data_IF_932418624560
#
_entry.id   IF_932418624560
#
_cell.length_a   1.000
_cell.length_b   1.000
_cell.length_c   1.000
_cell.angle_alpha   90.00
_cell.angle_beta   90.00
_cell.angle_gamma   90.00
#
_symmetry.space_group_name_H-M   'P 1'
#
loop_
_entity.id
_entity.type
_entity.pdbx_description
1 polymer ?
#
# COMPACT_ATOMS: atom_id res chain seq x y z
N UNK A 1 -137.43 69.38 -42.56
CA UNK A 1 -137.95 69.14 -40.65
C UNK A 1 -137.15 70.35 -40.37
N UNK A 2 -137.35 71.99 -39.83
CA UNK A 2 -138.69 72.57 -38.76
C UNK A 2 -138.06 72.79 -37.85
N UNK A 3 -137.60 73.33 -37.02
CA UNK A 3 -138.80 74.33 -36.11
C UNK A 3 -136.86 75.23 -35.63
N UNK A 4 -137.62 76.82 -36.19
CA UNK A 4 -138.03 77.59 -34.76
C UNK A 4 -137.76 77.41 -33.42
N UNK A 5 -137.31 78.43 -32.87
CA UNK A 5 -137.37 79.98 -33.22
C UNK A 5 -137.13 80.29 -31.72
N UNK A 6 -136.26 81.54 -31.21
CA UNK A 6 -136.52 82.60 -30.36
C UNK A 6 -134.92 83.66 -30.35
N UNK A 7 -135.62 84.85 -31.01
CA UNK A 7 -134.72 85.63 -30.73
C UNK A 7 -134.46 86.80 -29.37
N UNK A 8 -133.53 86.63 -28.71
CA UNK A 8 -133.29 87.81 -27.88
C UNK A 8 -132.16 88.21 -28.20
N UNK A 9 -131.76 89.63 -28.30
CA UNK A 9 -130.59 91.03 -28.67
C UNK A 9 -129.68 90.42 -27.65
N UNK A 10 -128.68 91.10 -27.87
CA UNK A 10 -127.75 91.28 -27.17
C UNK A 10 -127.33 92.07 -25.88
N UNK A 11 -126.88 91.92 -24.56
CA UNK A 11 -126.81 92.75 -23.62
C UNK A 11 -124.92 93.28 -23.79
N UNK A 12 -124.31 93.99 -24.23
CA UNK A 12 -122.86 94.48 -23.69
C UNK A 12 -122.34 94.10 -22.71
N UNK A 13 -121.49 93.63 -23.00
CA UNK A 13 -120.85 93.74 -21.62
C UNK A 13 -120.28 94.82 -20.89
N UNK A 14 -120.31 94.75 -19.99
CA UNK A 14 -120.57 96.26 -18.52
C UNK A 14 -118.96 96.49 -18.67
N UNK A 15 -117.47 97.38 -18.58
CA UNK A 15 -116.28 97.30 -18.57
C UNK A 15 -115.68 96.63 -17.64
N UNK A 16 -116.43 96.25 -16.32
CA UNK A 16 -115.97 95.65 -15.25
C UNK A 16 -116.00 93.81 -15.60
N UNK A 17 -117.46 93.42 -16.70
CA UNK A 17 -117.18 91.83 -16.68
C UNK A 17 -116.37 91.83 -18.37
N UNK A 18 -115.76 92.98 -19.03
CA UNK A 18 -114.51 93.14 -20.48
C UNK A 18 -113.21 92.82 -19.58
N UNK A 19 -113.03 93.28 -18.60
CA UNK A 19 -112.09 93.10 -17.50
C UNK A 19 -111.87 91.96 -16.80
N UNK A 20 -113.03 91.66 -16.22
CA UNK A 20 -112.73 90.45 -15.46
C UNK A 20 -112.68 88.85 -16.49
N UNK A 21 -112.78 89.09 -17.40
CA UNK A 21 -113.13 87.76 -19.11
C UNK A 21 -111.61 88.29 -19.44
N UNK A 22 -110.82 89.70 -19.43
CA UNK A 22 -109.77 89.93 -19.65
C UNK A 22 -108.40 89.25 -18.84
N UNK A 23 -108.99 89.38 -17.29
CA UNK A 23 -108.26 89.13 -16.39
C UNK A 23 -108.07 87.21 -16.01
N UNK A 24 -109.34 87.05 -16.51
CA UNK A 24 -109.64 85.32 -16.87
C UNK A 24 -108.82 84.59 -17.54
N UNK A 25 -108.18 85.16 -19.12
CA UNK A 25 -107.74 84.94 -20.15
C UNK A 25 -106.36 85.00 -19.91
N UNK A 26 -106.12 86.19 -19.30
CA UNK A 26 -104.72 86.56 -18.50
C UNK A 26 -104.12 85.60 -17.41
N UNK A 27 -104.83 85.20 -16.41
CA UNK A 27 -104.71 84.16 -15.62
C UNK A 27 -104.61 82.81 -16.45
N UNK A 28 -104.94 82.61 -17.32
CA UNK A 28 -105.33 81.18 -18.21
C UNK A 28 -103.75 81.46 -18.96
N UNK A 29 -103.57 82.22 -19.44
CA UNK A 29 -102.11 82.42 -20.66
C UNK A 29 -101.34 82.29 -19.06
N UNK A 30 -101.33 82.74 -17.86
CA UNK A 30 -100.56 82.39 -17.09
C UNK A 30 -99.90 81.39 -16.65
N UNK A 31 -101.36 80.54 -16.52
CA UNK A 31 -101.60 78.74 -16.19
C UNK A 31 -100.96 78.29 -17.19
N UNK A 32 -101.21 78.53 -18.25
CA UNK A 32 -101.02 77.74 -19.27
C UNK A 32 -99.05 77.80 -19.57
N UNK A 33 -98.57 79.05 -19.39
CA UNK A 33 -97.26 79.15 -19.04
C UNK A 33 -96.78 78.45 -17.88
N UNK A 34 -97.55 78.33 -16.45
CA UNK A 34 -96.84 77.82 -15.50
C UNK A 34 -96.78 76.38 -15.87
N UNK A 35 -98.19 75.58 -16.57
CA UNK A 35 -97.89 74.40 -17.23
C UNK A 35 -97.03 73.80 -17.88
N UNK A 36 -96.40 74.90 -18.82
CA UNK A 36 -95.70 74.07 -19.72
C UNK A 36 -94.19 75.24 -18.90
N UNK A 37 -94.30 75.50 -17.67
CA UNK A 37 -92.82 75.22 -17.24
C UNK A 37 -92.33 74.39 -16.19
N UNK A 38 -93.85 73.99 -15.34
CA UNK A 38 -93.48 72.62 -14.95
C UNK A 38 -93.59 71.81 -15.47
N UNK A 39 -93.87 71.52 -16.66
CA UNK A 39 -94.14 70.21 -17.40
C UNK A 39 -92.43 70.14 -17.72
N UNK A 40 -91.76 71.39 -18.46
CA UNK A 40 -89.87 71.54 -18.49
C UNK A 40 -89.35 71.53 -17.25
N UNK A 41 -89.56 72.47 -16.22
CA UNK A 41 -88.87 71.19 -15.21
C UNK A 41 -88.93 69.95 -14.61
N UNK A 42 -90.13 69.29 -14.81
CA UNK A 42 -90.24 67.92 -14.81
C UNK A 42 -89.68 66.95 -15.68
N UNK A 43 -89.69 67.64 -17.02
CA UNK A 43 -88.92 66.87 -17.94
C UNK A 43 -87.11 67.02 -17.55
N UNK A 44 -86.39 68.15 -17.41
CA UNK A 44 -85.43 68.59 -16.96
C UNK A 44 -84.83 67.98 -15.46
N UNK A 45 -86.31 67.78 -14.37
CA UNK A 45 -85.03 66.90 -13.54
C UNK A 45 -85.52 65.39 -13.57
N UNK A 46 -86.35 64.77 -14.63
CA UNK A 46 -86.49 63.28 -15.27
C UNK A 46 -84.61 63.14 -16.16
N UNK A 47 -84.38 64.17 -16.67
CA UNK A 47 -83.59 64.35 -17.71
C UNK A 47 -81.97 64.21 -16.68
N UNK A 48 -82.45 64.92 -15.24
CA UNK A 48 -81.13 65.16 -14.62
C UNK A 48 -81.26 64.07 -14.09
N UNK A 49 -81.96 63.28 -13.59
CA UNK A 49 -82.26 61.83 -12.46
C UNK A 49 -81.48 61.10 -13.32
N UNK A 50 -81.88 60.66 -14.50
CA UNK A 50 -81.55 60.22 -15.66
C UNK A 50 -79.84 59.70 -15.77
N UNK A 51 -79.26 61.39 -16.39
CA UNK A 51 -77.77 61.68 -16.26
C UNK A 51 -77.18 61.06 -15.41
N UNK A 52 -77.62 61.22 -14.09
CA UNK A 52 -77.32 61.08 -12.68
C UNK A 52 -77.20 59.64 -12.63
N UNK A 53 -78.25 59.17 -12.68
CA UNK A 53 -78.19 57.85 -12.73
C UNK A 53 -76.64 56.63 -13.99
N UNK A 54 -76.98 57.34 -15.41
CA UNK A 54 -75.85 57.15 -15.53
C UNK A 54 -74.43 57.21 -15.48
N UNK A 55 -74.03 58.43 -14.95
CA UNK A 55 -73.04 58.69 -14.71
C UNK A 55 -72.52 58.12 -13.23
N UNK A 56 -73.27 57.75 -12.67
CA UNK A 56 -72.70 56.89 -11.32
C UNK A 56 -72.59 55.48 -11.85
N UNK A 57 -73.51 55.11 -12.70
CA UNK A 57 -73.62 53.40 -13.47
C UNK A 57 -71.80 53.29 -14.15
N UNK A 58 -71.67 54.97 -15.04
CA UNK A 58 -70.15 54.74 -15.69
C UNK A 58 -69.29 54.89 -14.48
N UNK A 59 -69.36 55.38 -13.31
CA UNK A 59 -68.39 55.61 -12.52
C UNK A 59 -67.96 54.33 -12.20
N UNK A 60 -69.59 53.69 -10.97
CA UNK A 60 -69.44 52.23 -10.63
C UNK A 60 -68.89 51.32 -11.86
N UNK A 61 -68.79 51.47 -12.96
CA UNK A 61 -68.56 50.13 -13.69
C UNK A 61 -66.91 50.88 -13.85
N UNK A 62 -66.43 52.10 -14.22
CA UNK A 62 -65.47 52.38 -14.18
C UNK A 62 -64.01 52.04 -12.86
N UNK A 63 -64.58 51.88 -11.73
CA UNK A 63 -64.65 52.31 -10.52
C UNK A 63 -63.87 50.27 -10.11
N UNK A 64 -65.14 49.21 -10.94
CA UNK A 64 -65.07 48.03 -10.61
C UNK A 64 -63.75 47.69 -12.20
N UNK A 65 -63.74 48.15 -13.28
CA UNK A 65 -62.80 47.29 -14.03
C UNK A 65 -61.57 47.98 -13.82
N UNK A 66 -61.23 49.75 -12.97
CA UNK A 66 -60.01 49.82 -12.80
C UNK A 66 -59.64 48.67 -11.41
N UNK A 67 -60.56 48.48 -10.71
CA UNK A 67 -60.42 47.14 -9.47
C UNK A 67 -60.16 45.99 -10.12
N UNK A 68 -60.55 45.27 -11.46
CA UNK A 68 -59.99 44.19 -11.52
C UNK A 68 -59.18 44.31 -12.66
N UNK A 69 -58.82 45.64 -12.91
CA UNK A 69 -56.98 45.47 -13.55
C UNK A 69 -55.95 45.44 -12.46
N UNK A 70 -56.20 46.42 -11.80
CA UNK A 70 -55.44 46.57 -10.65
C UNK A 70 -55.15 44.64 -9.87
N UNK A 71 -56.33 44.16 -9.49
CA UNK A 71 -56.17 43.18 -8.91
C UNK A 71 -55.58 42.03 -9.56
N UNK A 72 -55.66 41.77 -11.42
CA UNK A 72 -54.79 41.15 -11.74
C UNK A 72 -53.20 41.55 -12.47
N UNK A 73 -53.17 42.83 -12.12
CA UNK A 73 -51.16 43.08 -12.19
C UNK A 73 -51.10 42.63 -10.60
N UNK A 74 -51.52 43.19 -9.67
CA UNK A 74 -51.25 42.69 -8.28
C UNK A 74 -50.81 41.25 -8.46
N UNK A 75 -51.85 40.30 -8.85
CA UNK A 75 -51.72 38.75 -8.92
C UNK A 75 -50.31 38.40 -9.85
N UNK A 76 -50.23 39.07 -11.17
CA UNK A 76 -49.16 38.97 -11.79
C UNK A 76 -47.84 39.37 -11.43
N UNK A 77 -47.56 40.54 -10.82
CA UNK A 77 -46.41 41.14 -9.75
C UNK A 77 -46.22 39.66 -8.59
N UNK A 78 -46.98 39.30 -8.05
CA UNK A 78 -46.92 38.30 -6.77
C UNK A 78 -46.53 37.26 -7.53
N UNK A 79 -47.02 36.81 -9.01
CA UNK A 79 -46.57 35.75 -9.54
C UNK A 79 -45.46 35.59 -10.00
N UNK A 80 -44.56 36.73 -10.49
CA UNK A 80 -43.27 36.92 -10.95
C UNK A 80 -42.46 37.01 -9.79
N UNK A 81 -43.13 37.66 -8.60
CA UNK A 81 -42.44 37.58 -7.42
C UNK A 81 -42.28 36.34 -7.27
N UNK A 82 -42.57 35.51 -7.09
CA UNK A 82 -42.91 33.64 -6.26
C UNK A 82 -41.70 33.15 -7.73
N UNK A 83 -41.88 33.21 -8.82
CA UNK A 83 -40.96 32.35 -9.75
C UNK A 83 -39.20 33.09 -9.51
N UNK A 84 -39.43 34.66 -9.57
CA UNK A 84 -37.94 35.05 -9.07
C UNK A 84 -37.58 34.20 -7.53
N UNK A 85 -38.28 34.33 -6.52
CA UNK A 85 -37.82 33.69 -5.47
C UNK A 85 -37.74 32.34 -5.66
N UNK A 86 -38.21 31.29 -5.90
CA UNK A 86 -38.72 29.52 -6.54
C UNK A 86 -37.11 29.91 -7.58
N UNK A 87 -36.89 30.61 -8.85
CA UNK A 87 -35.46 30.69 -9.33
C UNK A 87 -34.57 30.70 -8.91
N UNK A 88 -34.37 31.75 -7.80
CA UNK A 88 -33.16 32.41 -6.90
C UNK A 88 -32.95 30.76 -6.07
N UNK A 89 -34.00 30.43 -5.49
CA UNK A 89 -33.28 28.77 -4.63
C UNK A 89 -32.97 27.79 -5.90
N UNK A 90 -33.87 27.85 -6.73
CA UNK A 90 -33.02 26.46 -8.06
C UNK A 90 -31.78 27.09 -8.15
N UNK A 91 -31.47 28.06 -8.17
CA UNK A 91 -29.52 28.70 -8.99
C UNK A 91 -28.92 28.21 -7.65
N UNK A 92 -29.17 28.62 -6.04
CA UNK A 92 -28.72 28.04 -5.33
C UNK A 92 -28.11 27.19 -4.85
N UNK A 93 -29.41 26.25 -5.29
CA UNK A 93 -28.89 24.64 -4.95
C UNK A 93 -28.46 24.01 -6.13
N UNK A 94 -28.12 24.54 -6.98
CA UNK A 94 -26.89 23.96 -8.52
C UNK A 94 -25.70 24.61 -8.06
N UNK A 95 -25.69 25.55 -7.40
CA UNK A 95 -24.66 26.75 -6.76
C UNK A 95 -23.83 25.51 -6.00
N UNK A 96 -24.38 25.08 -4.73
CA UNK A 96 -24.21 24.21 -4.47
C UNK A 96 -23.47 22.80 -4.94
N UNK A 97 -24.73 22.51 -5.29
CA UNK A 97 -24.44 20.97 -6.29
C UNK A 97 -23.15 21.02 -6.79
N UNK A 98 -23.01 22.25 -7.70
CA UNK A 98 -21.47 22.69 -8.64
C UNK A 98 -20.45 22.77 -7.59
N UNK A 99 -20.56 23.49 -6.69
CA UNK A 99 -19.27 23.44 -5.79
C UNK A 99 -18.91 22.47 -4.84
N UNK A 100 -19.96 21.08 -4.84
CA UNK A 100 -20.03 20.18 -4.26
C UNK A 100 -19.01 19.00 -5.31
N UNK A 101 -19.37 19.01 -6.45
CA UNK A 101 -18.98 18.42 -7.79
C UNK A 101 -17.20 19.00 -8.00
N UNK A 102 -17.01 19.91 -7.75
CA UNK A 102 -16.01 20.61 -7.79
C UNK A 102 -15.06 20.12 -6.66
N UNK A 103 -15.08 20.27 -5.28
CA UNK A 103 -14.71 19.39 -4.29
C UNK A 103 -14.19 18.23 -4.70
N UNK A 104 -15.22 16.98 -5.02
CA UNK A 104 -15.54 15.66 -5.37
C UNK A 104 -14.33 15.74 -6.41
N UNK A 105 -14.64 16.36 -7.67
CA UNK A 105 -13.07 15.81 -8.33
C UNK A 105 -11.98 16.50 -7.97
N UNK A 106 -11.64 17.23 -7.08
CA UNK A 106 -10.24 17.55 -6.38
C UNK A 106 -10.10 16.24 -5.75
N UNK A 107 -10.49 15.87 -4.96
CA UNK A 107 -10.67 15.02 -3.93
C UNK A 107 -10.34 14.01 -4.38
N UNK A 108 -10.63 13.25 -5.53
CA UNK A 108 -10.62 11.95 -6.90
C UNK A 108 -8.94 12.57 -7.44
N UNK A 109 -8.98 13.88 -8.14
CA UNK A 109 -7.34 13.74 -8.62
C UNK A 109 -6.72 13.64 -7.74
N UNK A 110 -6.35 13.89 -5.82
CA UNK A 110 -5.43 13.42 -5.56
C UNK A 110 -5.04 12.55 -4.78
N UNK A 111 -6.30 11.55 -4.76
CA UNK A 111 -6.48 10.34 -4.37
C UNK A 111 -5.96 9.33 -5.70
N UNK A 112 -5.95 10.35 -7.21
CA UNK A 112 -5.49 9.47 -8.55
C UNK A 112 -3.66 10.20 -8.36
N UNK A 113 -3.66 11.30 -7.96
CA UNK A 113 -1.98 11.30 -7.76
C UNK A 113 -1.20 10.46 -6.89
N UNK A 114 -1.52 9.75 -5.44
CA UNK A 114 -0.95 9.51 -4.74
C UNK A 114 -1.38 7.63 -5.22
N UNK A 115 -2.43 7.27 -5.55
CA UNK A 115 -2.37 6.03 -6.95
C UNK A 115 -1.34 6.01 -7.57
N UNK A 116 -0.95 6.78 -8.04
CA UNK A 116 0.13 7.01 -8.91
C UNK A 116 1.68 6.87 -8.38
N UNK A 117 1.86 7.79 -7.66
CA UNK A 117 3.21 7.86 -6.67
C UNK A 117 2.97 6.44 -6.07
N UNK A 118 2.12 5.75 -5.49
CA UNK A 118 2.43 4.58 -5.29
C UNK A 118 2.84 3.41 -6.60
N UNK A 119 2.17 3.40 -7.17
CA UNK A 119 2.35 2.60 -8.86
C UNK A 119 3.72 2.71 -9.22
N UNK A 120 4.11 3.95 -9.46
CA UNK A 120 5.52 4.02 -9.33
C UNK A 120 6.49 3.42 -8.35
N UNK A 121 6.15 3.67 -6.87
CA UNK A 121 7.28 3.30 -6.06
C UNK A 121 7.33 1.80 -6.09
N UNK A 122 6.27 1.06 -6.06
CA UNK A 122 5.70 -0.34 -6.00
C UNK A 122 6.54 -1.14 -7.98
N UNK A 123 6.93 -0.24 -8.81
CA UNK A 123 7.70 -0.47 -9.94
C UNK A 123 8.94 -0.33 -9.73
N UNK A 124 9.05 0.70 -9.06
CA UNK A 124 10.36 0.74 -8.46
C UNK A 124 11.41 -0.18 -7.61
N UNK A 125 10.27 -0.87 -6.84
CA UNK A 125 10.75 -1.90 -5.99
C UNK A 125 10.59 -2.88 -6.61
N UNK A 126 9.69 -3.46 -7.65
CA UNK A 126 9.58 -4.49 -9.02
C UNK A 126 11.28 -4.78 -9.34
N UNK A 127 11.81 -3.63 -9.85
CA UNK A 127 12.69 -3.36 -10.55
C UNK A 127 13.91 -3.81 -9.84
N UNK A 128 14.11 -3.36 -8.95
CA UNK A 128 14.97 -3.15 -7.79
C UNK A 128 15.76 -5.22 -7.65
N UNK A 129 13.71 -5.94 -7.08
CA UNK A 129 14.05 -7.13 -6.90
C UNK A 129 14.41 -8.18 -8.35
N UNK A 130 13.49 -7.68 -9.38
CA UNK A 130 14.76 -8.00 -10.62
C UNK A 130 16.18 -7.91 -11.09
N UNK A 131 16.57 -7.04 -10.89
CA UNK A 131 17.86 -6.69 -10.69
C UNK A 131 18.98 -7.64 -9.64
N UNK A 132 17.81 -7.83 -8.43
CA UNK A 132 18.75 -8.46 -7.38
C UNK A 132 18.80 -10.10 -7.68
N UNK A 133 17.88 -10.72 -8.46
CA UNK A 133 17.38 -12.02 -8.77
C UNK A 133 18.33 -11.85 -9.86
N UNK A 134 18.45 -11.47 -10.75
CA UNK A 134 19.15 -11.72 -12.08
C UNK A 134 20.57 -11.69 -11.51
N UNK A 135 21.31 -10.80 -10.73
CA UNK A 135 22.50 -10.94 -9.81
C UNK A 135 22.70 -12.05 -9.17
N UNK A 136 21.95 -12.64 -8.28
CA UNK A 136 21.89 -14.11 -7.44
C UNK A 136 22.31 -15.29 -8.77
N UNK A 137 21.68 -14.99 -9.74
CA UNK A 137 20.90 -16.07 -10.81
C UNK A 137 22.77 -16.17 -11.80
N UNK A 138 23.39 -15.00 -11.94
CA UNK A 138 25.07 -15.28 -12.33
C UNK A 138 25.56 -15.78 -11.41
N UNK A 139 24.88 -15.18 -10.48
CA UNK A 139 26.23 -15.84 -9.01
C UNK A 139 26.04 -17.16 -8.71
N UNK A 140 25.23 -17.61 -8.59
CA UNK A 140 24.76 -18.74 -9.13
C UNK A 140 25.58 -19.68 -10.08
N UNK A 141 24.93 -19.10 -11.79
CA UNK A 141 25.92 -19.91 -12.66
C UNK A 141 27.31 -19.79 -12.29
N UNK A 142 27.93 -18.87 -12.10
CA UNK A 142 29.60 -18.93 -11.89
C UNK A 142 29.92 -19.93 -11.00
N UNK A 143 29.12 -20.05 -9.97
CA UNK A 143 29.27 -21.07 -8.57
C UNK A 143 28.83 -22.62 -9.07
N UNK A 144 28.04 -22.84 -10.49
CA UNK A 144 28.13 -24.11 -10.67
C UNK A 144 29.36 -24.44 -11.53
N UNK A 145 30.01 -23.49 -12.57
CA UNK A 145 30.95 -23.42 -12.99
C UNK A 145 31.84 -24.04 -12.11
N UNK A 146 32.42 -23.37 -11.12
CA UNK A 146 33.04 -23.46 -10.30
C UNK A 146 33.29 -25.04 -9.64
N UNK A 147 32.39 -25.59 -9.45
CA UNK A 147 31.61 -26.99 -8.77
C UNK A 147 32.03 -27.80 -9.99
N UNK A 148 31.92 -27.37 -10.94
CA UNK A 148 31.68 -28.11 -11.92
C UNK A 148 33.28 -28.80 -12.71
N UNK A 149 34.12 -27.89 -12.51
CA UNK A 149 35.58 -27.15 -12.60
C UNK A 149 36.58 -28.20 -11.10
N UNK A 150 35.84 -27.83 -10.21
CA UNK A 150 36.77 -28.90 -9.11
C UNK A 150 36.20 -30.19 -9.26
N UNK A 151 35.07 -30.53 -9.75
CA UNK A 151 34.66 -31.79 -9.58
C UNK A 151 35.43 -32.67 -10.85
N UNK A 152 35.92 -32.01 -11.87
CA UNK A 152 36.59 -32.28 -13.15
C UNK A 152 38.23 -32.75 -12.48
N UNK A 153 38.62 -31.35 -11.13
CA UNK A 153 39.95 -31.48 -11.24
C UNK A 153 39.92 -32.44 -10.04
N UNK A 154 39.09 -33.11 -9.01
CA UNK A 154 39.16 -34.45 -8.01
C UNK A 154 39.12 -35.56 -9.12
N UNK A 155 38.44 -35.49 -10.28
CA UNK A 155 38.49 -36.76 -11.16
C UNK A 155 39.99 -37.22 -11.61
N UNK A 156 40.49 -36.17 -12.47
CA UNK A 156 41.54 -36.23 -12.47
C UNK A 156 42.90 -36.54 -11.21
N UNK A 157 42.33 -35.53 -10.52
CA UNK A 157 43.63 -35.87 -9.50
C UNK A 157 43.23 -38.29 -8.88
N UNK A 158 41.93 -38.78 -9.30
CA UNK A 158 41.50 -39.87 -8.85
C UNK A 158 42.46 -40.77 -10.15
N UNK A 159 42.49 -40.44 -11.16
CA UNK A 159 43.10 -40.92 -12.38
C UNK A 159 44.74 -41.49 -11.86
N UNK A 160 44.97 -39.87 -11.19
CA UNK A 160 46.69 -39.90 -11.22
C UNK A 160 46.71 -40.51 -10.30
N UNK A 161 46.12 -40.64 -8.98
CA UNK A 161 46.32 -41.19 -7.61
C UNK A 161 46.47 -43.22 -8.00
N UNK A 162 45.32 -43.28 -9.05
CA UNK A 162 45.12 -44.78 -9.40
C UNK A 162 46.33 -45.13 -10.33
N UNK A 163 47.02 -44.63 -11.07
CA UNK A 163 48.26 -44.53 -12.02
C UNK A 163 49.48 -44.31 -11.35
N UNK A 164 49.45 -43.95 -9.97
CA UNK A 164 50.22 -43.80 -8.90
C UNK A 164 50.51 -45.42 -8.29
N UNK A 165 49.57 -45.83 -7.86
CA UNK A 165 49.23 -47.36 -6.96
C UNK A 165 49.32 -48.27 -8.52
N UNK A 166 49.61 -48.03 -9.21
CA UNK A 166 49.53 -49.42 -10.49
C UNK A 166 50.91 -49.50 -10.90
N UNK A 167 52.06 -48.18 -10.52
CA UNK A 167 53.19 -47.89 -10.96
C UNK A 167 53.60 -48.13 -9.11
N UNK A 168 53.26 -48.05 -8.27
CA UNK A 168 54.36 -48.50 -7.06
C UNK A 168 53.55 -50.28 -7.31
N UNK A 169 52.78 -50.97 -7.10
CA UNK A 169 52.81 -52.48 -7.21
C UNK A 169 53.49 -52.63 -8.46
N UNK A 170 53.97 -52.34 -9.45
CA UNK A 170 54.73 -52.54 -10.84
C UNK A 170 56.32 -52.63 -10.18
N UNK A 171 56.40 -51.42 -9.07
CA UNK A 171 57.89 -51.58 -8.62
C UNK A 171 58.21 -52.50 -7.52
N UNK A 172 57.15 -52.66 -6.78
CA UNK A 172 56.83 -53.97 -6.01
C UNK A 172 57.11 -55.24 -6.51
N UNK A 173 56.36 -55.39 -7.48
CA UNK A 173 56.51 -57.06 -8.29
C UNK A 173 57.97 -57.09 -8.79
N UNK A 174 58.89 -56.07 -9.35
CA UNK A 174 60.36 -55.82 -9.96
C UNK A 174 60.90 -56.07 -8.62
N UNK A 175 60.74 -55.68 -7.19
CA UNK A 175 61.53 -55.94 -6.31
C UNK A 175 61.59 -57.00 -5.82
N UNK A 176 60.74 -57.63 -5.73
CA UNK A 176 59.90 -59.21 -4.83
C UNK A 176 60.97 -60.27 -6.39
N UNK A 177 60.88 -59.63 -7.59
CA UNK A 177 61.10 -60.76 -8.43
C UNK A 177 62.70 -60.78 -8.48
N UNK A 178 63.77 -59.57 -8.15
CA UNK A 178 64.90 -59.47 -8.22
C UNK A 178 65.55 -59.73 -6.96
N UNK A 179 64.68 -59.74 -5.58
CA UNK A 179 64.97 -60.37 -4.39
C UNK A 179 64.96 -61.75 -4.31
N UNK A 180 64.13 -62.48 -5.10
CA UNK A 180 64.29 -64.03 -5.52
C UNK A 180 65.49 -64.09 -6.08
N UNK A 181 65.54 -63.58 -7.14
CA UNK A 181 67.15 -63.84 -7.99
C UNK A 181 67.94 -63.69 -7.40
N UNK A 182 68.06 -62.63 -6.73
CA UNK A 182 69.17 -62.72 -5.71
C UNK A 182 69.20 -63.36 -4.85
N UNK A 183 68.56 -64.39 -3.92
CA UNK A 183 68.25 -65.42 -3.33
C UNK A 183 69.10 -66.72 -4.06
N UNK A 184 68.64 -66.68 -5.09
CA UNK A 184 68.88 -67.88 -6.41
C UNK A 184 70.43 -67.79 -6.59
N UNK A 185 70.68 -66.64 -6.93
CA UNK A 185 72.23 -66.30 -7.18
C UNK A 185 73.17 -66.41 -6.21
N UNK A 186 72.63 -66.32 -4.76
CA UNK A 186 73.48 -66.45 -3.50
C UNK A 186 73.50 -68.45 -3.04
N UNK A 187 72.23 -68.91 -3.38
CA UNK A 187 72.16 -70.19 -3.16
C UNK A 187 73.10 -71.06 -4.39
N UNK A 188 73.58 -70.99 -5.45
CA UNK A 188 73.83 -71.24 -6.58
C UNK A 188 75.86 -70.81 -5.94
N UNK A 189 75.99 -69.62 -5.69
CA UNK A 189 77.20 -69.24 -5.07
C UNK A 189 77.90 -70.07 -3.79
N UNK A 190 77.11 -69.96 -2.75
CA UNK A 190 77.13 -71.49 -1.55
C UNK A 190 77.68 -72.43 -2.13
N UNK A 191 76.53 -73.27 -2.99
CA UNK A 191 76.91 -74.16 -3.68
C UNK A 191 78.09 -74.61 -4.71
N UNK A 192 78.64 -74.40 -5.08
CA UNK A 192 80.06 -73.47 -5.49
C UNK A 192 81.12 -73.71 -4.84
N UNK A 193 80.61 -72.74 -3.64
CA UNK A 193 82.24 -72.63 -2.85
C UNK A 193 81.92 -73.90 -1.95
N UNK A 194 80.90 -74.73 -1.50
CA UNK A 194 80.87 -76.16 -0.84
C UNK A 194 81.51 -76.89 -1.77
N UNK A 195 81.39 -77.22 -3.25
CA UNK A 195 82.09 -77.85 -4.51
C UNK A 195 83.90 -77.51 -4.38
N UNK A 196 83.95 -76.38 -4.39
CA UNK A 196 85.37 -75.86 -4.61
C UNK A 196 85.91 -76.26 -3.38
N UNK A 197 85.48 -76.12 -2.06
CA UNK A 197 85.84 -76.58 -0.55
C UNK A 197 86.18 -78.42 -0.73
N UNK A 198 85.33 -78.93 -1.45
CA UNK A 198 85.08 -80.29 -1.65
C UNK A 198 86.25 -80.84 -2.43
N UNK A 199 86.44 -80.42 -3.65
CA UNK A 199 87.63 -80.39 -4.71
C UNK A 199 89.02 -80.18 -4.20
N UNK A 200 89.24 -78.99 -3.09
CA UNK A 200 90.28 -78.74 -2.70
C UNK A 200 90.88 -79.86 -1.93
N UNK A 201 89.90 -80.32 -1.09
CA UNK A 201 90.27 -81.56 -0.09
C UNK A 201 90.77 -82.82 -0.70
N UNK A 202 89.95 -82.75 -1.79
CA UNK A 202 90.30 -84.45 -2.91
C UNK A 202 91.76 -83.90 -3.02
N UNK A 203 91.96 -82.84 -3.75
CA UNK A 203 93.28 -82.51 -4.34
C UNK A 203 94.36 -82.52 -3.24
N UNK A 204 93.93 -82.15 -2.01
CA UNK A 204 94.96 -82.08 -0.75
C UNK A 204 95.31 -83.78 -0.37
N UNK A 205 94.01 -84.35 -0.29
CA UNK A 205 94.63 -86.39 -0.46
C UNK A 205 94.96 -86.65 -1.31
N UNK A 206 95.02 -86.98 -2.61
CA UNK A 206 95.42 -86.86 -3.54
C UNK A 206 97.15 -86.14 -3.61
N UNK A 207 97.20 -85.10 -3.42
CA UNK A 207 98.61 -84.59 -2.83
C UNK A 207 99.18 -85.45 -2.27
N UNK A 208 98.55 -85.59 -0.93
CA UNK A 208 99.24 -86.65 0.18
C UNK A 208 99.39 -88.07 -0.10
N UNK A 209 98.50 -88.33 -0.78
CA UNK A 209 99.33 -89.81 -1.50
C UNK A 209 100.07 -89.93 -3.07
N UNK A 210 100.15 -89.02 -3.63
CA UNK A 210 101.38 -88.68 -4.75
C UNK A 210 103.16 -88.27 -3.94
N UNK A 211 102.52 -87.75 -2.98
CA UNK A 211 103.51 -87.81 -2.06
C UNK A 211 103.78 -89.03 -1.48
N UNK A 212 103.40 -89.33 -0.67
CA UNK A 212 103.37 -90.89 -0.01
C UNK A 212 103.75 -91.98 -1.22
N UNK A 213 103.47 -91.87 -2.54
CA UNK A 213 103.92 -92.72 -3.68
C UNK A 213 105.34 -92.12 -4.09
N UNK A 214 105.51 -90.85 -4.31
CA UNK A 214 106.54 -90.10 -5.12
C UNK A 214 107.73 -89.91 -4.73
N UNK A 215 108.51 -90.88 -3.83
CA UNK A 215 109.08 -90.85 -3.07
C UNK A 215 110.83 -91.81 -3.50
N UNK A 216 110.37 -91.99 -5.01
CA UNK A 216 111.62 -92.64 -5.76
C UNK A 216 112.04 -91.96 -6.99
N UNK A 217 112.45 -91.01 -7.19
CA UNK A 217 113.52 -90.68 -8.77
C UNK A 217 113.91 -89.05 -8.34
N UNK A 218 115.15 -88.49 -7.99
CA UNK A 218 115.97 -88.35 -8.78
C UNK A 218 116.18 -87.08 -9.15
N UNK A 219 116.97 -85.73 -8.04
CA UNK A 219 118.28 -85.26 -8.56
C UNK A 219 117.68 -84.29 -9.46
N UNK A 220 117.71 -82.92 -8.94
CA UNK A 220 119.08 -82.05 -9.26
C UNK A 220 118.94 -81.31 -10.76
N UNK A 221 118.54 -80.26 -10.59
CA UNK A 221 119.75 -79.42 -11.59
C UNK A 221 119.95 -77.85 -10.76
N UNK A 222 120.98 -77.47 -10.95
CA UNK A 222 120.92 -75.93 -10.61
C UNK A 222 121.48 -75.45 -11.69
N UNK A 223 120.60 -73.85 -11.78
CA UNK A 223 121.19 -72.75 -12.62
C UNK A 223 120.98 -71.55 -11.64
N UNK A 224 122.27 -71.70 -11.65
CA UNK A 224 122.79 -70.27 -10.93
C UNK A 224 123.34 -69.62 -12.95
N UNK A 225 123.60 -68.50 -12.97
CA UNK A 225 123.34 -67.27 -14.05
C UNK A 225 122.82 -66.87 -14.91
N UNK A 226 122.12 -65.71 -14.29
CA UNK A 226 121.68 -64.43 -15.07
C UNK A 226 121.16 -63.65 -14.09
N UNK A 227 121.39 -63.62 -12.78
CA UNK A 227 120.13 -62.61 -12.04
C UNK A 227 120.13 -61.57 -12.07
N UNK A 228 121.02 -60.54 -12.67
CA UNK A 228 120.54 -59.09 -13.17
C UNK A 228 119.85 -58.71 -14.38
N UNK A 229 119.93 -59.32 -15.88
CA UNK A 229 119.07 -59.16 -16.97
C UNK A 229 117.74 -59.48 -16.48
N UNK A 230 117.50 -60.67 -15.75
CA UNK A 230 116.00 -61.06 -15.28
C UNK A 230 115.64 -60.25 -14.28
N UNK A 231 116.28 -59.77 -12.89
CA UNK A 231 115.91 -58.94 -12.55
C UNK A 231 115.80 -57.39 -13.35
N UNK A 232 116.28 -57.05 -14.05
CA UNK A 232 116.11 -55.80 -14.44
C UNK A 232 114.71 -55.98 -15.44
N UNK A 233 114.59 -56.98 -16.15
CA UNK A 233 113.43 -57.11 -17.00
C UNK A 233 111.90 -57.23 -15.72
N UNK A 234 112.10 -58.05 -14.76
CA UNK A 234 111.46 -58.47 -13.70
C UNK A 234 110.65 -56.47 -13.26
N UNK A 235 112.15 -55.79 -12.91
CA UNK A 235 111.83 -54.35 -12.31
C UNK A 235 111.18 -53.68 -13.41
N UNK A 236 111.74 -53.77 -14.09
CA UNK A 236 110.92 -52.89 -15.74
C UNK A 236 109.27 -53.46 -15.54
N UNK A 237 109.14 -54.33 -15.71
CA UNK A 237 107.95 -54.95 -15.83
C UNK A 237 107.14 -54.52 -14.09
N UNK A 238 107.35 -54.49 -13.03
CA UNK A 238 106.88 -53.82 -11.72
C UNK A 238 106.96 -52.30 -11.77
N UNK A 239 107.69 -51.59 -12.57
CA UNK A 239 108.11 -50.28 -12.89
C UNK A 239 106.53 -49.83 -13.96
N UNK A 240 106.53 -51.13 -14.42
CA UNK A 240 105.34 -50.59 -16.08
C UNK A 240 104.24 -50.72 -15.22
N UNK A 241 104.15 -51.80 -14.55
CA UNK A 241 102.80 -52.04 -13.75
C UNK A 241 102.24 -51.01 -12.74
N UNK A 242 103.13 -50.23 -12.00
CA UNK A 242 102.99 -48.91 -10.54
C UNK A 242 102.50 -47.93 -11.89
N UNK A 243 103.52 -47.71 -13.17
CA UNK A 243 103.30 -46.67 -13.97
C UNK A 243 102.05 -46.54 -14.12
N UNK A 244 101.27 -47.90 -14.75
CA UNK A 244 99.80 -48.09 -15.47
C UNK A 244 99.07 -48.01 -13.58
N UNK A 245 98.67 -48.43 -12.41
CA UNK A 245 97.83 -48.00 -11.51
C UNK A 245 98.51 -46.40 -11.73
N UNK A 246 99.47 -45.77 -11.26
CA UNK A 246 98.96 -45.20 -11.03
C UNK A 246 98.52 -43.87 -12.20
N UNK A 247 98.64 -44.67 -13.19
CA UNK A 247 97.85 -43.42 -14.30
C UNK A 247 96.51 -44.30 -14.24
N UNK A 248 95.89 -45.22 -14.25
CA UNK A 248 94.63 -45.38 -13.68
C UNK A 248 93.89 -44.66 -12.58
N UNK A 249 94.79 -44.86 -11.30
CA UNK A 249 94.16 -43.97 -9.98
C UNK A 249 94.25 -42.35 -10.33
N UNK A 250 95.20 -41.97 -11.05
CA UNK A 250 95.02 -40.52 -11.10
C UNK A 250 93.76 -40.33 -11.94
N UNK A 251 93.34 -41.01 -12.85
CA UNK A 251 92.18 -40.88 -13.89
C UNK A 251 90.59 -41.46 -12.82
N UNK A 252 90.55 -42.15 -12.00
CA UNK A 252 90.04 -42.34 -11.08
C UNK A 252 89.57 -41.43 -10.18
N UNK A 253 90.82 -40.74 -9.92
CA UNK A 253 90.79 -39.75 -9.11
C UNK A 253 89.90 -38.13 -9.59
N UNK A 254 89.80 -38.15 -10.99
CA UNK A 254 89.51 -37.32 -11.96
C UNK A 254 87.92 -37.22 -12.44
N UNK A 255 88.01 -38.66 -12.48
CA UNK A 255 86.56 -38.68 -12.64
C UNK A 255 85.35 -38.56 -11.69
N UNK A 256 86.04 -39.01 -10.27
CA UNK A 256 85.32 -38.74 -9.47
C UNK A 256 85.31 -37.97 -8.97
N UNK A 257 86.28 -36.93 -8.60
CA UNK A 257 86.15 -35.28 -8.91
C UNK A 257 85.25 -34.71 -9.45
N UNK A 258 85.25 -34.55 -11.21
CA UNK A 258 84.08 -34.51 -11.83
C UNK A 258 83.05 -34.85 -11.24
N UNK A 259 82.94 -36.33 -10.84
CA UNK A 259 81.09 -36.66 -10.31
C UNK A 259 80.52 -35.89 -9.37
N UNK A 260 81.78 -35.57 -8.35
CA UNK A 260 81.29 -34.96 -7.36
C UNK A 260 81.10 -33.54 -7.67
N UNK A 261 81.85 -32.68 -8.53
CA UNK A 261 81.34 -31.48 -8.80
C UNK A 261 80.34 -31.16 -9.68
N UNK A 262 80.04 -32.15 -10.52
CA UNK A 262 78.52 -32.25 -10.94
C UNK A 262 77.09 -32.18 -10.20
N UNK A 263 77.61 -33.02 -9.02
CA UNK A 263 76.08 -33.27 -8.01
C UNK A 263 76.54 -32.09 -7.34
N UNK A 264 77.33 -31.35 -7.03
CA UNK A 264 77.36 -30.24 -6.33
C UNK A 264 76.82 -28.89 -6.66
N UNK A 265 76.96 -29.02 -8.41
CA UNK A 265 76.17 -28.11 -8.96
C UNK A 265 75.01 -28.53 -8.92
N UNK A 266 74.23 -29.67 -9.18
CA UNK A 266 72.98 -30.06 -9.24
C UNK A 266 72.44 -29.92 -8.03
N UNK A 267 72.90 -29.91 -6.82
CA UNK A 267 72.38 -29.77 -5.39
C UNK A 267 72.70 -28.54 -5.10
N UNK A 268 73.21 -27.62 -5.45
CA UNK A 268 73.76 -26.06 -5.27
C UNK A 268 72.05 -25.60 -6.37
N UNK A 269 72.14 -25.94 -7.49
CA UNK A 269 70.99 -25.61 -8.68
C UNK A 269 69.28 -26.01 -8.26
N UNK A 270 69.52 -26.92 -7.73
CA UNK A 270 67.99 -27.68 -7.09
C UNK A 270 67.70 -26.70 -5.65
N UNK A 271 68.99 -26.43 -4.48
CA UNK A 271 68.66 -25.54 -3.11
C UNK A 271 68.31 -23.96 -3.35
N UNK A 272 68.92 -23.79 -4.95
CA UNK A 272 68.28 -22.31 -5.65
C UNK A 272 66.61 -22.23 -6.02
N UNK A 273 66.64 -23.45 -6.33
CA UNK A 273 65.05 -22.98 -7.39
C UNK A 273 64.06 -23.37 -5.83
N UNK A 274 64.86 -24.34 -4.74
CA UNK A 274 63.26 -24.48 -3.49
C UNK A 274 63.56 -22.96 -2.72
N UNK A 275 64.26 -21.92 -2.96
CA UNK A 275 64.69 -21.21 -1.94
C UNK A 275 63.81 -19.99 -3.06
N UNK A 276 63.55 -19.86 -4.54
CA UNK A 276 62.64 -19.34 -4.67
C UNK A 276 61.46 -19.82 -4.83
N UNK A 277 61.21 -21.36 -4.84
CA UNK A 277 59.57 -21.83 -4.92
C UNK A 277 59.33 -21.33 -3.22
N UNK A 278 60.17 -21.12 -1.92
CA UNK A 278 59.54 -20.39 -1.00
C UNK A 278 59.33 -19.40 -0.88
N UNK A 279 60.34 -18.57 -1.52
CA UNK A 279 59.70 -16.87 -1.75
C UNK A 279 58.98 -16.58 -2.98
N UNK A 280 58.21 -17.49 -3.19
CA UNK A 280 56.76 -17.08 -3.75
C UNK A 280 55.54 -17.97 -2.94
N UNK A 281 55.85 -19.05 -2.69
CA UNK A 281 55.00 -19.41 -1.52
C UNK A 281 54.24 -18.70 -0.10
N UNK A 282 55.45 -18.03 0.24
CA UNK A 282 55.77 -16.88 1.04
C UNK A 282 55.02 -15.85 0.47
N UNK A 283 55.22 -15.51 -0.47
CA UNK A 283 53.88 -14.09 -1.11
C UNK A 283 53.04 -14.71 -1.54
N UNK A 284 52.69 -15.37 -2.13
CA UNK A 284 51.15 -15.99 -1.86
C UNK A 284 50.47 -16.29 -0.93
N UNK A 285 51.06 -16.68 0.44
CA UNK A 285 50.36 -17.10 2.01
C UNK A 285 50.58 -15.50 2.67
N UNK A 286 51.04 -14.42 2.19
CA UNK A 286 51.02 -13.04 2.37
C UNK A 286 49.67 -12.38 1.67
N UNK A 287 49.85 -12.93 0.72
CA UNK A 287 48.38 -12.28 -0.33
C UNK A 287 46.81 -12.98 -0.02
N UNK A 288 47.21 -14.11 0.41
CA UNK A 288 46.13 -14.78 1.41
C UNK A 288 45.67 -14.58 2.60
N UNK A 289 46.64 -13.89 3.03
CA UNK A 289 46.43 -13.50 4.65
C UNK A 289 45.78 -12.21 4.38
N UNK A 290 46.16 -11.31 3.59
CA UNK A 290 45.76 -9.42 3.25
C UNK A 290 44.69 -10.08 2.87
N UNK A 291 44.11 -10.62 2.12
CA UNK A 291 42.53 -11.18 1.92
C UNK A 291 41.82 -11.70 2.63
N UNK A 292 42.08 -12.64 3.43
CA UNK A 292 41.44 -12.99 4.40
C UNK A 292 41.25 -11.81 5.56
N UNK A 293 42.28 -11.36 6.13
CA UNK A 293 41.76 -9.75 6.53
C UNK A 293 40.70 -8.75 5.99
N UNK A 294 40.93 -8.65 4.81
CA UNK A 294 39.77 -7.92 4.24
C UNK A 294 38.66 -8.41 4.42
N UNK A 295 38.48 -9.55 3.72
CA UNK A 295 36.85 -10.19 4.09
C UNK A 295 36.59 -10.27 5.61
N UNK A 296 37.38 -10.80 6.30
CA UNK A 296 36.73 -10.64 7.81
C UNK A 296 36.57 -9.08 8.47
N UNK A 297 37.01 -7.78 8.05
CA UNK A 297 36.51 -6.51 7.99
C UNK A 297 35.18 -6.61 7.43
N UNK A 298 35.49 -6.77 6.12
CA UNK A 298 33.74 -6.28 5.74
C UNK A 298 32.48 -7.37 6.29
N UNK A 299 32.86 -8.87 6.55
CA UNK A 299 31.93 -9.80 7.38
C UNK A 299 31.86 -9.11 8.75
N UNK A 300 32.96 -8.63 9.58
CA UNK A 300 32.53 -7.19 10.73
C UNK A 300 31.57 -6.10 10.65
N UNK A 301 31.86 -5.61 9.41
CA UNK A 301 30.85 -4.55 9.39
C UNK A 301 29.91 -4.81 8.93
N UNK A 302 29.41 -5.53 7.73
CA UNK A 302 27.96 -6.56 7.30
C UNK A 302 27.25 -6.77 8.87
N UNK A 303 27.80 -7.74 9.65
CA UNK A 303 27.37 -8.06 11.19
C UNK A 303 26.87 -6.53 12.00
N UNK A 304 27.50 -5.88 12.24
CA UNK A 304 27.07 -4.76 12.61
C UNK A 304 26.04 -4.03 12.20
N UNK A 305 25.76 -3.67 10.43
CA UNK A 305 25.00 -3.24 9.77
C UNK A 305 23.64 -3.96 10.25
N UNK A 306 23.85 -5.62 10.27
CA UNK A 306 22.52 -6.05 10.47
C UNK A 306 22.09 -6.22 11.69
N UNK A 307 22.77 -6.11 12.77
CA UNK A 307 22.45 -5.66 14.02
C UNK A 307 21.68 -4.20 14.47
N UNK A 308 22.42 -3.17 13.34
CA UNK A 308 21.49 -2.14 13.65
C UNK A 308 20.45 -2.23 13.06
N UNK A 309 20.15 -3.19 11.46
CA UNK A 309 18.88 -3.04 11.40
C UNK A 309 17.87 -3.97 12.01
N UNK A 310 18.39 -4.67 12.54
CA UNK A 310 17.75 -5.69 13.19
C UNK A 310 17.10 -4.70 14.95
N UNK A 311 18.22 -4.40 15.37
CA UNK A 311 17.44 -3.26 16.33
C UNK A 311 16.37 -2.14 15.94
N UNK A 312 16.63 -1.40 14.97
CA UNK A 312 15.95 -0.93 14.08
C UNK A 312 14.13 -1.36 14.18
N UNK A 313 14.48 -2.11 13.42
CA UNK A 313 13.23 -3.04 12.90
C UNK A 313 12.35 -3.35 14.70
N UNK A 314 12.82 -3.97 14.99
CA UNK A 314 12.47 -4.46 16.72
C UNK A 314 12.18 -3.02 17.38
N UNK A 315 12.51 -1.92 17.34
CA UNK A 315 11.87 -0.11 17.79
C UNK A 315 10.59 -0.31 17.01
N UNK A 316 10.36 -0.13 16.00
CA UNK A 316 9.51 -0.18 14.91
C UNK A 316 7.98 -0.79 15.60
N UNK A 317 8.82 -2.35 15.37
CA UNK A 317 7.51 -3.38 15.72
C UNK A 317 7.64 -2.93 17.60
N UNK A 318 7.56 -2.42 17.83
CA UNK A 318 7.63 -2.01 19.70
C UNK A 318 6.41 -0.89 19.74
N UNK A 319 7.13 0.16 18.79
CA UNK A 319 6.14 1.52 18.26
C UNK A 319 4.91 0.53 17.51
N UNK A 320 4.78 0.31 16.86
CA UNK A 320 3.29 -0.47 16.06
C UNK A 320 2.43 -0.91 17.40
N UNK A 321 3.25 -1.80 18.16
CA UNK A 321 2.34 -2.82 19.12
C UNK A 321 2.14 -1.61 19.68
N UNK A 322 2.45 -0.61 20.54
CA UNK A 322 1.92 0.10 21.45
C UNK A 322 0.80 0.69 20.98
N UNK A 323 0.96 1.14 19.37
CA UNK A 323 -0.16 1.90 18.85
C UNK A 323 -1.38 1.24 18.30
N UNK A 324 -1.21 0.12 18.39
CA UNK A 324 -2.55 -1.03 18.34
C UNK A 324 -3.27 -0.61 20.10
N UNK A 325 -1.78 -1.38 20.82
CA UNK A 325 -2.36 -1.12 22.15
C UNK A 325 -3.52 0.27 22.71
N UNK A 326 -2.70 0.87 22.58
CA UNK A 326 -3.33 2.45 22.45
C UNK A 326 -4.92 2.70 21.83
N UNK A 327 -4.71 2.21 20.52
CA UNK A 327 -5.91 2.68 19.73
C UNK A 327 -6.96 1.26 19.97
N UNK A 328 -6.91 0.01 20.32
CA UNK A 328 -7.82 -1.05 21.15
C UNK A 328 -8.25 -0.62 22.02
N UNK A 329 -7.00 0.34 23.25
CA UNK A 329 -7.97 0.36 24.43
C UNK A 329 -8.98 2.02 24.43
N UNK A 330 -8.65 2.93 23.56
CA UNK A 330 -9.79 3.95 23.01
C UNK A 330 -11.17 3.69 22.19
N UNK A 331 -10.98 2.54 21.46
CA UNK A 331 -12.15 1.54 21.31
C UNK A 331 -12.71 0.67 22.24
N UNK A 332 -12.04 0.30 22.79
CA UNK A 332 -12.52 -0.11 24.37
C UNK A 332 -13.60 0.89 25.08
N UNK A 333 -12.96 1.90 24.95
CA UNK A 333 -13.79 3.03 25.90
C UNK A 333 -14.66 4.05 25.67
N UNK A 334 -14.83 3.76 24.66
CA UNK A 334 -15.75 4.36 23.34
C UNK A 334 -17.09 3.37 23.47
N UNK A 335 -16.90 2.40 23.45
CA UNK A 335 -17.73 0.99 23.43
C UNK A 335 -18.76 1.18 24.44
N UNK A 336 -17.48 1.07 25.80
CA UNK A 336 -18.22 1.55 27.07
C UNK A 336 -19.23 2.67 27.13
N UNK A 337 -18.76 3.44 26.67
CA UNK A 337 -19.26 5.22 26.55
C UNK A 337 -20.86 5.41 25.79
N UNK A 338 -20.88 4.58 24.12
CA UNK A 338 -21.47 4.16 23.73
C UNK A 338 -22.96 3.54 24.46
N UNK A 339 -22.54 2.28 25.30
CA UNK A 339 -22.80 1.12 26.28
C UNK A 339 -23.79 2.27 27.17
N UNK A 340 -23.24 2.91 27.71
CA UNK A 340 -23.17 3.71 28.86
C UNK A 340 -24.46 4.99 28.36
N UNK A 341 -24.28 5.38 27.28
CA UNK A 341 -25.47 6.46 26.62
C UNK A 341 -26.46 5.62 26.10
N UNK A 342 -26.79 4.33 26.10
CA UNK A 342 -27.44 3.62 25.50
C UNK A 342 -28.62 3.10 26.56
N UNK A 343 -27.69 2.58 27.74
CA UNK A 343 -28.83 2.75 29.22
C UNK A 343 -29.09 3.77 29.60
N UNK A 344 -28.73 5.29 29.52
CA UNK A 344 -29.38 6.36 29.97
C UNK A 344 -29.93 6.45 29.05
N UNK A 345 -30.35 6.27 27.75
CA UNK A 345 -30.96 6.89 26.69
C UNK A 345 -32.73 5.90 27.28
N UNK A 346 -32.32 4.62 27.54
CA UNK A 346 -33.20 3.20 27.42
C UNK A 346 -33.91 3.64 28.94
N UNK A 347 -33.61 4.55 29.94
CA UNK A 347 -33.94 4.90 31.15
C UNK A 347 -34.75 6.09 31.02
N UNK A 348 -34.36 7.19 30.07
CA UNK A 348 -34.79 8.27 29.71
C UNK A 348 -36.39 7.64 28.73
N UNK A 349 -36.24 7.25 28.50
CA UNK A 349 -37.40 6.44 27.45
C UNK A 349 -38.44 5.86 28.57
N UNK A 350 -38.53 5.13 29.81
CA UNK A 350 -39.11 4.74 30.55
C UNK A 350 -39.54 5.91 31.11
N UNK A 351 -38.78 6.83 31.54
CA UNK A 351 -39.39 8.08 32.36
C UNK A 351 -40.02 8.46 31.85
N UNK A 352 -40.17 8.59 30.65
CA UNK A 352 -41.16 9.34 29.39
C UNK A 352 -42.48 8.37 29.45
N UNK A 353 -42.40 7.36 28.80
CA UNK A 353 -43.65 6.39 29.29
C UNK A 353 -44.50 6.73 30.53
N UNK A 354 -43.76 6.25 31.13
CA UNK A 354 -44.58 6.60 33.04
C UNK A 354 -45.03 8.04 32.86
N UNK A 355 -44.70 8.89 32.16
CA UNK A 355 -45.01 10.56 32.57
C UNK A 355 -46.20 10.53 31.57
N UNK A 356 -46.00 9.83 30.35
CA UNK A 356 -47.24 9.62 29.12
C UNK A 356 -48.45 9.14 29.80
N UNK A 357 -48.12 8.11 30.22
CA UNK A 357 -49.39 7.27 30.95
C UNK A 357 -49.86 8.38 32.47
N UNK A 358 -49.43 9.12 33.22
CA UNK A 358 -49.25 9.93 34.09
C UNK A 358 -50.21 11.15 33.17
N UNK A 359 -50.02 11.44 32.37
CA UNK A 359 -50.61 12.52 31.29
C UNK A 359 -52.14 12.03 31.29
N UNK A 360 -51.98 10.90 30.83
CA UNK A 360 -53.36 9.95 29.90
C UNK A 360 -54.07 9.94 31.25
N UNK A 361 -53.70 9.23 32.42
CA UNK A 361 -54.56 9.96 33.62
C UNK A 361 -55.25 11.07 34.00
N UNK A 362 -54.29 11.93 34.47
CA UNK A 362 -55.03 13.60 34.71
C UNK A 362 -55.76 13.85 33.47
N UNK A 363 -55.56 13.77 32.28
CA UNK A 363 -56.71 14.13 31.25
C UNK A 363 -58.26 12.93 31.47
N UNK A 364 -57.74 12.08 31.85
CA UNK A 364 -59.10 11.26 31.76
C UNK A 364 -59.69 11.82 33.41
N UNK A 365 -59.34 12.06 34.84
CA UNK A 365 -59.16 12.59 35.67
C UNK A 365 -60.01 14.27 35.47
N UNK A 366 -59.63 15.07 34.39
CA UNK A 366 -59.86 16.55 34.23
C UNK A 366 -61.13 16.45 33.58
N UNK A 367 -61.54 15.36 32.64
CA UNK A 367 -62.28 14.71 31.64
C UNK A 367 -63.60 14.38 32.96
N UNK A 368 -63.21 13.73 34.00
CA UNK A 368 -64.42 13.31 34.54
C UNK A 368 -64.78 14.46 35.80
N UNK A 369 -63.97 15.65 36.27
CA UNK A 369 -63.88 16.91 36.75
C UNK A 369 -65.01 17.57 36.04
N UNK A 370 -64.84 17.84 34.43
CA UNK A 370 -65.40 18.24 33.93
C UNK A 370 -67.04 18.26 33.76
N UNK A 371 -67.04 16.68 33.22
CA UNK A 371 -68.24 16.17 33.53
C UNK A 371 -69.06 16.34 34.73
N UNK A 372 -68.67 16.00 36.18
CA UNK A 372 -68.78 16.43 36.98
C UNK A 372 -69.69 18.07 37.22
N UNK A 373 -68.60 18.90 36.98
CA UNK A 373 -69.06 20.38 36.82
C UNK A 373 -70.23 20.98 36.02
N UNK A 374 -70.22 19.89 34.59
CA UNK A 374 -70.96 20.68 33.59
C UNK A 374 -72.35 20.24 34.22
N UNK A 375 -72.25 18.84 34.88
CA UNK A 375 -73.80 18.21 35.77
C UNK A 375 -74.15 19.63 36.94
N UNK A 376 -73.19 20.05 37.62
CA UNK A 376 -73.61 20.80 38.40
C UNK A 376 -74.12 22.29 38.18
N UNK A 377 -73.16 22.64 36.88
CA UNK A 377 -73.60 24.11 36.48
C UNK A 377 -75.21 23.92 35.55
N UNK A 378 -75.35 22.70 35.33
CA UNK A 378 -76.82 22.19 34.36
C UNK A 378 -77.92 22.51 36.04
N UNK A 379 -77.60 22.01 37.34
CA UNK A 379 -78.36 21.82 37.87
C UNK A 379 -78.54 23.11 38.71
N UNK A 380 -77.58 23.94 38.97
CA UNK A 380 -77.29 25.19 39.16
C UNK A 380 -78.38 26.39 38.47
N UNK A 381 -78.19 26.24 37.20
CA UNK A 381 -79.04 27.02 36.16
C UNK A 381 -77.46 28.17 35.41
N UNK A 382 -76.94 27.95 35.60
CA UNK A 382 -75.76 29.37 35.34
C UNK A 382 -75.50 28.42 33.78
N UNK A 383 -75.59 29.15 33.39
CA UNK A 383 -75.02 29.70 31.80
C UNK A 383 -74.33 30.13 31.60
N UNK A 384 -73.19 29.51 31.13
CA UNK A 384 -71.68 29.95 30.92
C UNK A 384 -71.82 30.04 29.43
N UNK A 385 -71.33 31.73 29.22
CA UNK A 385 -71.40 32.21 27.76
C UNK A 385 -70.28 30.59 26.72
N UNK A 386 -70.02 31.14 25.66
CA UNK A 386 -69.15 30.17 25.14
C UNK A 386 -68.27 30.83 24.86
N UNK A 387 -67.04 29.82 25.52
CA UNK A 387 -65.11 30.14 25.59
C UNK A 387 -65.25 30.15 23.99
N UNK A 388 -64.22 31.15 23.45
CA UNK A 388 -63.91 31.67 22.19
C UNK A 388 -62.59 30.10 21.63
N UNK A 389 -63.17 29.14 20.73
CA UNK A 389 -61.98 27.80 20.28
C UNK A 389 -60.83 28.83 19.65
N UNK A 390 -59.85 28.81 20.34
CA UNK A 390 -58.26 28.80 20.23
C UNK A 390 -57.99 27.84 18.82
N UNK A 391 -57.57 28.26 18.18
CA UNK A 391 -57.12 27.04 16.94
C UNK A 391 -56.55 25.67 16.97
N UNK A 392 -56.95 25.06 16.47
CA UNK A 392 -56.32 23.17 16.26
C UNK A 392 -54.87 23.66 15.79
N UNK A 393 -53.69 22.84 16.44
CA UNK A 393 -52.49 23.03 15.55
C UNK A 393 -52.83 21.33 15.06
N UNK A 394 -52.65 21.33 13.86
CA UNK A 394 -52.91 19.75 13.81
C UNK A 394 -51.52 19.58 13.63
N UNK A 395 -51.42 18.45 14.35
CA UNK A 395 -49.92 17.98 14.51
C UNK A 395 -50.16 16.42 14.10
N UNK A 396 -49.39 15.91 12.88
CA UNK A 396 -50.12 14.42 12.40
C UNK A 396 -49.27 13.35 13.48
N UNK A 397 -50.30 12.47 14.16
CA UNK A 397 -49.86 10.95 14.71
C UNK A 397 -50.34 10.16 13.67
N UNK A 398 -49.33 9.41 12.87
CA UNK A 398 -49.55 8.12 12.32
C UNK A 398 -48.61 7.31 13.44
N UNK A 399 -49.66 6.87 14.25
CA UNK A 399 -49.32 5.24 14.58
C UNK A 399 -48.15 4.35 13.66
N UNK A 400 -47.17 3.61 14.39
CA UNK A 400 -46.34 2.83 13.62
C UNK A 400 -47.28 1.70 13.19
N UNK A 401 -47.21 1.52 11.36
CA UNK A 401 -48.20 -0.11 11.04
C UNK A 401 -46.56 -0.64 10.54
N UNK A 402 -46.56 -1.82 11.35
CA UNK A 402 -45.31 -2.71 11.49
C UNK A 402 -45.18 -3.42 10.10
N UNK A 403 -44.20 -3.32 9.30
CA UNK A 403 -44.00 -3.77 7.99
C UNK A 403 -42.27 -4.46 7.94
N UNK A 404 -41.97 -5.64 8.90
CA UNK A 404 -40.50 -5.95 8.31
C UNK A 404 -40.11 -6.09 7.30
N UNK A 405 -38.89 -5.19 6.76
CA UNK A 405 -38.11 -5.32 5.68
C UNK A 405 -36.42 -4.83 6.16
N UNK A 406 -35.85 -5.70 5.72
CA UNK A 406 -34.16 -5.63 5.93
C UNK A 406 -33.73 -4.07 5.32
N UNK A 407 -33.70 -3.56 6.00
CA UNK A 407 -33.02 -2.07 5.02
C UNK A 407 -31.32 -1.68 5.38
N UNK A 408 -30.38 -2.09 4.87
CA UNK A 408 -29.53 -1.74 5.33
C UNK A 408 -28.89 -0.04 5.82
N UNK A 409 -28.42 0.16 7.01
CA UNK A 409 -28.36 1.57 7.54
C UNK A 409 -27.63 2.54 6.59
N UNK A 410 -28.28 3.61 6.66
CA UNK A 410 -27.97 4.80 6.04
C UNK A 410 -27.48 5.75 7.13
N UNK A 411 -26.34 6.43 7.16
CA UNK A 411 -25.65 6.72 8.39
C UNK A 411 -26.56 8.59 7.70
N UNK A 412 -27.59 8.97 8.68
CA UNK A 412 -27.94 10.32 9.01
C UNK A 412 -27.25 11.42 10.01
N UNK A 413 -26.56 12.67 9.87
CA UNK A 413 -25.74 13.36 10.49
C UNK A 413 -26.10 14.64 10.80
N UNK A 414 -26.59 15.04 12.05
CA UNK A 414 -26.75 16.51 12.01
C UNK A 414 -25.89 17.05 13.55
N UNK A 415 -25.38 17.86 12.75
CA UNK A 415 -24.21 18.87 14.32
C UNK A 415 -25.13 20.02 14.48
N UNK A 416 -25.39 20.44 15.77
CA UNK A 416 -25.45 21.92 16.46
C UNK A 416 -23.69 22.16 16.78
N UNK A 417 -23.11 23.46 15.61
CA UNK A 417 -22.38 23.74 16.50
C UNK A 417 -21.96 24.43 14.90
N UNK A 418 -20.85 25.33 15.54
CA UNK A 418 -19.77 26.15 14.78
C UNK A 418 -18.92 25.27 13.47
N UNK A 419 -19.55 23.70 13.71
CA UNK A 419 -18.79 22.96 12.30
C UNK A 419 -19.66 21.87 12.01
N UNK A 420 -19.70 22.00 10.69
CA UNK A 420 -20.80 21.33 9.86
C UNK A 420 -20.17 20.06 9.47
N UNK A 421 -20.93 19.02 9.35
CA UNK A 421 -20.48 17.40 8.45
C UNK A 421 -21.23 17.91 7.15
N UNK A 422 -20.07 17.63 6.05
CA UNK A 422 -20.57 17.89 4.74
C UNK A 422 -20.95 16.43 4.01
N UNK A 423 -20.26 15.45 4.16
CA UNK A 423 -20.20 14.58 3.24
C UNK A 423 -19.45 13.34 4.56
N UNK A 424 -20.21 12.30 4.46
CA UNK A 424 -19.82 10.82 4.93
C UNK A 424 -19.71 9.88 4.01
N UNK A 425 -18.95 9.27 3.62
CA UNK A 425 -18.61 8.11 2.85
C UNK A 425 -19.34 7.01 3.63
N UNK A 426 -20.50 6.38 2.93
CA UNK A 426 -21.21 5.27 3.56
C UNK A 426 -20.40 3.83 3.68
N UNK A 427 -18.88 4.08 3.32
CA UNK A 427 -18.02 2.58 3.71
C UNK A 427 -17.27 2.93 4.77
N UNK A 428 -17.13 4.34 5.51
CA UNK A 428 -16.66 4.79 6.52
C UNK A 428 -15.20 5.51 6.62
N UNK A 429 -14.53 5.70 4.81
CA UNK A 429 -13.06 5.68 4.99
C UNK A 429 -12.66 7.01 4.91
N UNK A 430 -13.65 8.26 4.98
CA UNK A 430 -13.76 9.75 5.58
C UNK A 430 -14.72 10.50 5.56
N UNK A 431 -14.63 11.36 6.39
CA UNK A 431 -16.03 12.29 6.62
C UNK A 431 -14.89 13.50 6.50
N UNK A 432 -16.20 14.31 5.40
CA UNK A 432 -15.48 15.68 5.60
C UNK A 432 -16.30 16.72 6.27
N UNK A 433 -15.78 17.74 6.98
CA UNK A 433 -16.19 18.70 7.63
C UNK A 433 -15.43 20.15 7.68
N UNK A 434 -16.24 21.05 7.76
CA UNK A 434 -16.14 22.44 7.41
C UNK A 434 -16.70 23.14 8.73
N UNK A 435 -15.51 24.18 8.98
CA UNK A 435 -15.42 24.94 10.53
C UNK A 435 -16.32 26.43 9.49
N UNK A 436 -17.27 26.90 10.23
CA UNK A 436 -17.81 27.75 9.83
C UNK A 436 -17.64 29.26 11.10
N UNK A 437 -16.10 29.12 11.33
CA UNK A 437 -15.42 30.46 12.56
C UNK A 437 -14.52 30.96 12.18
N UNK A 438 -14.02 31.99 12.11
CA UNK A 438 -13.07 32.27 11.83
C UNK A 438 -11.52 32.40 12.54
N UNK A 439 -11.69 31.26 13.60
CA UNK A 439 -10.64 31.06 14.49
C UNK A 439 -9.87 29.49 13.84
N UNK A 440 -8.82 30.06 13.49
CA UNK A 440 -7.78 28.60 13.35
C UNK A 440 -7.25 27.97 14.29
N UNK A 441 -7.92 26.63 14.87
CA UNK A 441 -7.85 25.71 15.59
C UNK A 441 -7.19 24.22 14.97
N UNK A 442 -5.95 23.93 15.77
CA UNK A 442 -5.39 22.70 15.11
C UNK A 442 -6.20 21.49 15.44
N UNK A 443 -6.43 20.62 14.31
CA UNK A 443 -7.52 19.73 14.30
C UNK A 443 -6.22 17.99 14.99
N UNK A 444 -6.24 17.26 16.01
CA UNK A 444 -4.96 16.35 16.50
C UNK A 444 -5.36 15.72 15.06
N UNK A 445 -4.58 14.84 15.40
CA UNK A 445 -4.37 13.19 14.11
C UNK A 445 -5.66 12.72 14.25
N UNK A 446 -5.99 12.70 13.64
CA UNK A 446 -7.38 11.62 12.99
C UNK A 446 -6.96 10.41 12.44
N UNK A 447 -6.84 9.36 13.50
CA UNK A 447 -6.89 8.05 12.89
C UNK A 447 -8.34 7.31 12.14
N UNK A 448 -8.39 7.49 11.05
CA UNK A 448 -9.31 6.70 10.13
C UNK A 448 -8.96 4.93 10.15
N UNK A 449 -9.91 4.30 11.01
CA UNK A 449 -9.75 2.54 11.05
C UNK A 449 -10.15 1.89 9.83
#
# INVERSE_FOLDING_TARGET
MSQQQATSSPSLPTPERRTRMKEKEDLQLLNDRFVTYINRVRRLRDEKEKLNVTLEHMQTTTQEESGAIKRMFEKELQDARLLIDETAKEKARYQIQSSKTEDRIKDLETELKEFREDYDRMQQELAEAKKSAETFESLYKSSLVDNQSAKQKIQDLEEEIDDLRARLREVQDSLEQETLAKVDIQNQNQSLREELAFKKKVYDEELLTIKRTGLTTVHRDGVEETDDDFAERLQAAIDEAREEIEKETEQFKLDLEKSYKTRLESLESQSQRDASARVRLDGELKNCHTTLAKYNRDIAKLQEKNEQLESSLREKSEDLARAKQLHSAELANLMDEMRALRVNYDQKMKEYEELFDLRIQLEQEIATLSALLQEEEQRLNLQTTPREKRPRVARDGEGPRSKRKKQVAATSSSAVGFIQIIDVDPDGRFVQIKNMSDKVRRVGLLHIN
#
